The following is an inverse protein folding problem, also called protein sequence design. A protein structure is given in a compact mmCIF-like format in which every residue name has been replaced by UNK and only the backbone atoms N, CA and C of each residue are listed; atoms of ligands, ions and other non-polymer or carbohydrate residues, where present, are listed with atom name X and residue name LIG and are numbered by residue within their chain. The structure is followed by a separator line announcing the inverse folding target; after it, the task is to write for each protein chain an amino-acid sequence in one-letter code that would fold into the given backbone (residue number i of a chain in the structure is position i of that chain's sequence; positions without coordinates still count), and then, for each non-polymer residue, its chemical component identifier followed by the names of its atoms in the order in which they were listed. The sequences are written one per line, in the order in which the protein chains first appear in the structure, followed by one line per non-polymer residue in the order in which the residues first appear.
data_IF_696488169867
#
_entry.id   IF_696488169867
#
_cell.length_a   1.000
_cell.length_b   1.000
_cell.length_c   1.000
_cell.angle_alpha   90.00
_cell.angle_beta   90.00
_cell.angle_gamma   90.00
#
_symmetry.space_group_name_H-M   'P 1'
#
loop_
_entity.id
_entity.type
_entity.pdbx_description
1 polymer ?
#
# COMPACT_ATOMS: atom_id res chain seq x y z
N UNK A 1 -10.01 20.15 12.26
CA UNK A 1 -11.21 19.89 11.38
C UNK A 1 -11.19 18.21 11.07
N UNK A 2 -12.18 17.70 11.33
CA UNK A 2 -12.27 16.20 11.06
C UNK A 2 -12.72 15.63 9.67
N UNK A 3 -11.87 15.15 8.96
CA UNK A 3 -12.53 14.73 7.36
C UNK A 3 -13.41 14.24 7.45
N UNK A 4 -14.41 13.99 6.71
CA UNK A 4 -15.90 13.15 6.70
C UNK A 4 -15.55 12.34 5.54
N UNK A 5 -14.75 12.28 4.75
CA UNK A 5 -14.29 11.64 3.96
C UNK A 5 -14.79 10.18 3.52
N UNK A 6 -16.03 9.89 2.33
CA UNK A 6 -16.58 8.55 2.78
C UNK A 6 -15.62 7.56 2.64
N UNK A 7 -14.98 6.44 3.25
CA UNK A 7 -14.55 5.62 3.10
C UNK A 7 -14.26 4.59 1.34
N UNK A 8 -15.10 4.72 1.00
CA UNK A 8 -15.73 3.92 -0.11
C UNK A 8 -15.01 5.06 -1.15
N UNK A 9 -14.75 6.35 -0.99
CA UNK A 9 -14.06 6.88 -2.34
C UNK A 9 -13.08 7.35 -1.90
N UNK A 10 -12.32 7.35 -0.58
CA UNK A 10 -11.03 7.57 -0.56
C UNK A 10 -9.88 7.14 -1.09
N UNK A 11 -8.67 8.17 -1.82
CA UNK A 11 -7.40 7.29 -2.48
C UNK A 11 -7.22 6.28 -0.95
N UNK A 12 -6.30 4.70 -1.07
CA UNK A 12 -6.06 3.91 -0.12
C UNK A 12 -4.70 3.42 -0.31
N UNK A 13 -4.89 2.80 0.51
CA UNK A 13 -3.56 1.79 0.03
C UNK A 13 -3.80 0.04 0.01
N UNK A 14 -3.53 -0.42 -1.04
CA UNK A 14 -3.78 -1.95 -1.18
C UNK A 14 -2.96 -3.17 -0.82
N UNK A 15 -3.89 -4.20 -0.05
CA UNK A 15 -3.14 -4.94 0.46
C UNK A 15 -3.74 -6.16 -0.52
N UNK A 16 -3.03 -6.85 -1.06
CA UNK A 16 -2.84 -8.29 -1.90
C UNK A 16 -1.69 -9.22 -1.65
N UNK A 17 -1.94 -10.30 -1.72
CA UNK A 17 -0.90 -11.66 -2.15
C UNK A 17 0.57 -11.17 -2.77
N UNK A 18 0.39 -10.76 -4.01
CA UNK A 18 1.69 -10.89 -4.66
C UNK A 18 0.86 -9.03 -6.01
N UNK A 19 2.16 -8.72 -6.42
CA UNK A 19 1.60 -7.63 -7.31
C UNK A 19 2.27 -8.68 -9.03
N UNK A 20 1.31 -8.63 -9.53
CA UNK A 20 1.71 -8.88 -11.33
C UNK A 20 2.06 -7.16 -11.76
N UNK A 21 2.42 -7.74 -13.14
CA UNK A 21 2.68 -6.62 -13.92
C UNK A 21 1.39 -6.21 -14.74
N UNK A 22 0.62 -7.12 -15.40
CA UNK A 22 -0.96 -6.54 -15.73
C UNK A 22 -1.81 -5.84 -14.29
N UNK A 23 -1.96 -6.04 -13.29
CA UNK A 23 -2.40 -5.46 -12.23
C UNK A 23 -2.07 -4.25 -11.90
N UNK A 24 -0.20 -3.64 -11.77
CA UNK A 24 0.55 -2.90 -11.65
C UNK A 24 -0.02 -1.81 -12.85
N UNK A 25 -0.80 -2.17 -13.94
CA UNK A 25 -0.63 -1.51 -15.14
C UNK A 25 -1.88 -0.77 -15.09
N UNK A 26 -3.34 -1.47 -14.35
CA UNK A 26 -4.53 -1.57 -14.56
C UNK A 26 -4.25 -0.14 -13.15
N UNK A 27 -3.38 -0.02 -12.33
CA UNK A 27 -3.61 0.67 -10.92
C UNK A 27 -3.79 2.18 -11.46
N UNK A 28 -4.82 2.81 -10.85
CA UNK A 28 -5.45 4.29 -10.63
C UNK A 28 -4.17 5.18 -9.90
N UNK A 29 -3.71 5.64 -10.51
CA UNK A 29 -2.87 6.48 -9.36
C UNK A 29 -3.36 7.57 -8.18
N UNK A 30 -4.61 7.97 -9.17
CA UNK A 30 -5.23 8.76 -8.25
C UNK A 30 -6.55 8.46 -6.79
N UNK A 31 -6.49 6.90 -6.85
CA UNK A 31 -7.23 6.52 -6.14
C UNK A 31 -6.12 5.28 -5.38
N UNK A 32 -4.82 5.03 -5.59
CA UNK A 32 -3.70 4.24 -5.08
C UNK A 32 -2.32 4.86 -4.61
N UNK A 33 -2.72 5.26 -2.99
CA UNK A 33 -2.00 5.62 -2.38
C UNK A 33 -0.24 4.76 -2.41
N UNK A 34 -0.43 3.70 -2.18
CA UNK A 34 0.65 2.43 -1.74
C UNK A 34 0.19 0.97 -2.09
N UNK A 35 0.92 0.09 -2.27
CA UNK A 35 0.90 -1.43 -2.57
C UNK A 35 1.69 -1.70 -1.40
N UNK A 36 0.94 -3.06 -0.82
CA UNK A 36 1.52 -4.22 -0.24
C UNK A 36 1.66 -5.31 -0.79
N UNK A 37 2.39 -5.98 -0.68
CA UNK A 37 2.41 -7.12 -0.63
C UNK A 37 2.96 -8.13 0.01
N UNK A 38 1.70 -9.56 0.47
CA UNK A 38 2.09 -10.33 1.77
C UNK A 38 3.26 -11.09 1.29
N UNK A 39 3.58 -11.36 0.09
CA UNK A 39 4.85 -12.07 -0.72
C UNK A 39 5.39 -11.53 -2.16
N UNK A 40 6.32 -11.82 -2.12
CA UNK A 40 7.03 -11.30 -3.62
C UNK A 40 8.17 -10.51 -2.93
N UNK A 41 9.31 -10.07 -4.13
CA UNK A 41 9.77 -9.34 -3.71
C UNK A 41 10.15 -8.02 -4.93
N UNK A 42 10.87 -7.12 -4.17
CA UNK A 42 11.54 -5.51 -5.08
C UNK A 42 11.90 -5.81 -5.96
N UNK A 43 12.07 -6.65 -6.67
CA UNK A 43 12.68 -7.16 -8.01
C UNK A 43 11.69 -7.61 -8.99
N UNK A 44 10.32 -8.24 -8.37
CA UNK A 44 8.99 -8.59 -9.19
C UNK A 44 9.03 -7.51 -10.27
N UNK A 45 8.24 -8.54 -11.86
CA UNK A 45 7.74 -6.94 -12.44
C UNK A 45 6.73 -6.59 -12.82
N UNK A 46 5.79 -6.29 -11.54
CA UNK A 46 4.51 -5.42 -10.62
C UNK A 46 5.17 -4.84 -9.93
N UNK A 47 6.18 -4.65 -9.14
CA UNK A 47 7.09 -3.91 -8.29
C UNK A 47 7.54 -3.22 -8.88
N UNK A 48 8.23 -3.62 -9.88
CA UNK A 48 9.48 -2.48 -10.93
C UNK A 48 8.63 -1.15 -11.52
N UNK A 49 7.26 -2.29 -12.63
CA UNK A 49 6.36 -1.03 -13.15
C UNK A 49 5.80 -0.56 -12.06
N UNK A 50 4.95 -0.81 -11.63
CA UNK A 50 4.45 0.18 -10.20
C UNK A 50 5.40 1.40 -10.12
N UNK A 51 6.58 1.07 -9.53
CA UNK A 51 8.15 2.03 -9.01
C UNK A 51 7.94 2.69 -10.62
N UNK A 52 8.26 2.28 -11.81
CA UNK A 52 8.17 3.22 -12.99
C UNK A 52 7.27 4.48 -13.26
N UNK A 53 5.53 3.40 -12.96
CA UNK A 53 4.74 4.28 -12.92
C UNK A 53 4.87 5.47 -11.48
N UNK A 54 5.35 5.49 -10.43
CA UNK A 54 5.68 6.28 -9.53
C UNK A 54 5.28 6.10 -8.25
N UNK A 55 4.53 4.71 -8.04
CA UNK A 55 3.23 4.22 -7.21
C UNK A 55 4.25 3.30 -6.03
N UNK A 56 4.06 3.73 -5.13
CA UNK A 56 4.63 3.23 -3.85
C UNK A 56 4.79 1.86 -3.77
N UNK A 57 5.36 0.70 -3.37
CA UNK A 57 5.38 -0.90 -3.24
C UNK A 57 6.33 -0.84 -1.73
N UNK A 58 5.65 -1.76 -0.56
CA UNK A 58 6.12 -2.21 -0.16
C UNK A 58 5.54 -4.15 -0.33
N UNK A 59 6.66 -4.71 -0.27
CA UNK A 59 7.03 -6.04 -0.32
C UNK A 59 7.06 -6.74 0.51
N UNK A 60 6.55 -8.29 0.53
CA UNK A 60 6.98 -9.05 1.97
C UNK A 60 6.53 -8.65 3.05
N UNK A 61 5.00 -7.91 3.24
CA UNK A 61 4.72 -7.18 4.68
C UNK A 61 4.51 -8.46 5.30
N UNK A 62 4.40 -9.65 5.27
CA UNK A 62 4.22 -10.37 5.88
C UNK A 62 2.52 -10.40 6.24
N UNK A 63 1.60 -11.47 7.02
CA UNK A 63 0.35 -11.60 7.57
C UNK A 63 0.45 -10.44 8.30
N UNK A 64 1.16 -9.70 8.77
CA UNK A 64 0.77 -8.79 9.97
C UNK A 64 -0.37 -7.55 9.73
N UNK A 65 -0.42 -7.56 8.66
CA UNK A 65 -1.61 -6.40 8.13
C UNK A 65 -2.61 -7.28 7.83
N UNK A 66 -3.10 -8.30 7.73
CA UNK A 66 -4.59 -9.10 7.38
C UNK A 66 -5.50 -8.90 8.91
N UNK A 67 -4.80 -8.76 10.11
CA UNK A 67 -5.24 -8.36 11.02
C UNK A 67 -6.23 -7.18 11.20
N UNK A 68 -5.86 -6.02 10.22
CA UNK A 68 -6.05 -4.32 9.96
C UNK A 68 -7.31 -4.36 10.08
N UNK A 69 -8.18 -3.82 10.68
CA UNK A 69 -9.39 -3.19 9.93
C UNK A 69 -9.55 -2.59 8.67
N UNK A 70 -10.09 -2.30 7.27
CA UNK A 70 -10.27 -1.19 6.36
C UNK A 70 -10.59 -0.33 7.27
N UNK A 71 -9.60 0.98 6.78
CA UNK A 71 -9.95 2.30 6.77
C UNK A 71 -8.73 2.65 8.06
N UNK A 72 -7.87 1.82 8.16
CA UNK A 72 -6.66 2.01 9.48
C UNK A 72 -6.02 3.03 9.10
N UNK A 73 -5.31 3.78 9.19
CA UNK A 73 -3.76 4.60 8.91
C UNK A 73 -2.52 3.81 9.04
N UNK A 74 -1.91 3.46 7.95
CA UNK A 74 -1.05 3.61 8.23
C UNK A 74 0.10 4.12 7.26
N UNK A 75 1.57 4.01 8.01
CA UNK A 75 3.00 4.62 7.55
C UNK A 75 3.36 3.76 6.47
N UNK A 76 4.11 4.27 5.06
CA UNK A 76 4.48 3.33 4.23
C UNK A 76 5.64 4.04 4.01
N UNK A 77 7.07 3.66 3.93
CA UNK A 77 8.43 4.27 3.44
C UNK A 77 8.75 3.00 2.42
N UNK A 78 8.30 3.28 1.00
CA UNK A 78 8.78 2.33 0.02
C UNK A 78 10.39 2.53 -0.42
N UNK A 79 11.04 3.65 -0.11
CA UNK A 79 12.63 3.53 -0.08
C UNK A 79 13.13 2.59 0.56
N UNK A 80 12.08 2.63 2.13
CA UNK A 80 13.20 1.40 3.20
C UNK A 80 12.23 0.38 3.09
N UNK A 81 11.21 -0.05 2.40
CA UNK A 81 10.48 -0.92 2.32
C UNK A 81 10.12 -1.56 3.54
N UNK A 82 9.57 -0.31 4.23
CA UNK A 82 9.01 -0.61 5.35
C UNK A 82 7.65 -0.17 5.41
N UNK A 83 6.64 -0.47 6.24
CA UNK A 83 4.82 -0.27 6.26
C UNK A 83 5.14 -0.31 7.92
N UNK A 84 4.08 0.72 8.78
CA UNK A 84 3.84 0.40 10.14
C UNK A 84 2.50 1.17 10.35
N UNK A 85 1.78 0.22 11.05
CA UNK A 85 0.68 1.50 11.41
C UNK A 85 1.04 2.76 12.17
N UNK A 86 0.39 3.43 11.83
CA UNK A 86 0.46 5.01 12.85
C UNK A 86 -0.47 5.16 14.24
N UNK A 87 0.27 4.42 15.15
CA UNK A 87 -0.18 4.46 16.31
C UNK A 87 0.14 6.09 16.85
N UNK A 88 -0.93 6.68 17.06
CA UNK A 88 -0.88 8.35 17.22
C UNK A 88 -0.62 8.29 18.82
N UNK A 89 0.66 8.28 18.88
CA UNK A 89 1.49 9.08 20.15
C UNK A 89 1.23 10.44 20.36
N UNK A 90 0.49 10.54 21.39
CA UNK A 90 -0.24 11.23 22.27
C UNK A 90 0.98 11.72 22.73
N UNK A 91 1.80 12.87 22.84
CA UNK A 91 2.30 14.04 23.87
C UNK A 91 3.97 13.02 24.48
#
# INVERSE_FOLDING_TARGET
GRSLADPASAAGVLLMDELDAPTAAALDPSRVLAVLTRHGGVHGHGVMLAAERGLPVVADVAERFDALPPGTTIRVDARRQHASEVVQQDD
#
